data_IF_298046019643
#
_entry.id   IF_298046019643
#
_cell.length_a   1.000
_cell.length_b   1.000
_cell.length_c   1.000
_cell.angle_alpha   90.00
_cell.angle_beta   90.00
_cell.angle_gamma   90.00
#
_symmetry.space_group_name_H-M   'P 1'
#
loop_
_entity.id
_entity.type
_entity.pdbx_description
1 polymer ?
#
# COMPACT_ATOMS: atom_id res chain seq x y z
N UNK A 1 -4.98 6.13 15.51
CA UNK A 1 -4.40 4.43 15.51
C UNK A 1 -3.88 4.11 13.62
N UNK A 2 -3.90 3.24 13.98
CA UNK A 2 -3.26 2.88 12.41
C UNK A 2 -4.16 2.05 11.85
N UNK A 3 -4.46 1.71 10.46
CA UNK A 3 -5.62 1.09 9.90
C UNK A 3 -4.67 -0.71 9.82
N UNK A 4 -5.88 -1.66 9.97
CA UNK A 4 -5.82 -2.94 9.93
C UNK A 4 -4.66 -3.47 8.88
N UNK A 5 -4.59 -3.33 7.52
CA UNK A 5 -4.01 -3.56 6.79
C UNK A 5 -1.85 -2.90 6.92
N UNK A 6 -2.22 -1.31 7.63
CA UNK A 6 -1.13 -1.31 8.18
C UNK A 6 -0.71 -2.26 8.88
N UNK A 7 -1.12 -2.69 9.99
CA UNK A 7 -0.51 -3.39 11.10
C UNK A 7 -0.54 -4.64 10.58
N UNK A 8 -0.84 -5.56 9.65
CA UNK A 8 -0.24 -6.20 8.73
C UNK A 8 0.97 -6.43 7.95
N UNK A 9 0.95 -5.49 7.18
CA UNK A 9 1.95 -5.02 6.81
C UNK A 9 3.84 -4.58 7.96
N UNK A 10 3.23 -3.85 8.88
CA UNK A 10 4.40 -3.64 9.53
C UNK A 10 4.61 -4.85 10.09
N UNK A 11 3.55 -5.83 10.54
CA UNK A 11 4.45 -6.98 11.31
C UNK A 11 5.15 -7.90 10.30
N UNK A 12 4.84 -8.00 8.54
CA UNK A 12 5.42 -8.30 7.69
C UNK A 12 6.80 -7.56 8.10
N UNK A 13 6.91 -6.29 7.97
CA UNK A 13 8.79 -5.92 7.94
C UNK A 13 9.13 -6.08 8.88
N UNK A 14 8.77 -6.46 10.05
CA UNK A 14 9.08 -6.99 11.54
C UNK A 14 9.78 -8.46 11.80
N UNK A 15 9.94 -8.86 10.41
CA UNK A 15 10.33 -10.47 10.53
C UNK A 15 11.70 -10.64 11.39
N UNK A 16 11.27 -11.21 12.71
CA UNK A 16 12.57 -11.11 13.23
C UNK A 16 13.10 -9.73 14.30
N UNK A 17 13.61 -9.10 13.16
CA UNK A 17 14.18 -7.58 13.29
C UNK A 17 13.50 -6.28 14.16
N UNK A 18 13.45 -5.68 15.65
CA UNK A 18 12.96 -4.47 15.96
C UNK A 18 12.68 -3.32 15.04
N UNK A 19 12.74 -3.57 14.17
CA UNK A 19 12.49 -2.07 12.91
C UNK A 19 11.55 -1.01 13.95
N UNK A 20 10.25 -1.36 13.83
CA UNK A 20 9.00 -0.76 13.76
C UNK A 20 9.08 -0.08 15.54
N UNK A 21 10.56 -0.29 16.58
CA UNK A 21 10.48 0.89 17.26
C UNK A 21 11.37 1.79 17.36
N UNK A 22 11.38 2.05 15.79
CA UNK A 22 11.96 3.64 15.27
C UNK A 22 10.77 4.13 15.00
N UNK A 23 10.42 5.27 15.60
CA UNK A 23 9.19 6.58 15.91
C UNK A 23 8.97 6.93 14.14
N UNK A 24 10.10 7.11 13.92
CA UNK A 24 9.93 8.03 12.50
C UNK A 24 8.90 7.30 11.26
N UNK A 25 9.83 6.23 11.07
CA UNK A 25 9.25 4.39 10.39
C UNK A 25 7.70 4.83 10.46
N UNK A 26 7.39 4.69 12.09
CA UNK A 26 5.91 4.71 12.09
C UNK A 26 5.13 5.95 11.43
N UNK A 27 5.54 6.89 11.63
CA UNK A 27 5.16 8.22 11.16
C UNK A 27 5.09 8.37 10.15
N UNK A 28 6.20 7.93 9.04
CA UNK A 28 6.14 7.58 7.90
C UNK A 28 5.02 7.30 7.37
N UNK A 29 4.99 5.63 7.43
CA UNK A 29 4.01 4.83 7.28
C UNK A 29 2.61 5.74 7.70
N UNK A 30 2.31 5.76 8.67
CA UNK A 30 0.93 6.64 8.82
C UNK A 30 0.55 7.53 7.87
N UNK A 31 1.66 8.53 7.36
CA UNK A 31 1.27 9.53 6.83
C UNK A 31 0.91 8.83 5.19
N UNK A 32 1.50 8.32 4.72
CA UNK A 32 1.37 7.62 3.66
C UNK A 32 -0.25 7.23 3.99
N UNK A 33 -0.68 5.89 4.55
CA UNK A 33 -1.89 5.28 4.73
C UNK A 33 -2.97 6.35 4.66
N UNK A 34 -2.83 7.28 4.99
CA UNK A 34 -3.92 8.65 5.64
C UNK A 34 -4.34 8.96 4.58
N UNK A 35 -3.27 9.64 2.98
CA UNK A 35 -2.99 9.90 2.11
C UNK A 35 -2.71 8.66 0.73
N UNK A 36 -3.46 7.58 1.06
CA UNK A 36 -2.87 6.91 -0.51
C UNK A 36 -3.92 6.73 -1.13
N UNK A 37 -5.48 7.11 -1.04
CA UNK A 37 -6.38 7.45 -1.92
C UNK A 37 -6.41 8.41 -2.90
N UNK A 38 -5.30 9.22 -2.17
CA UNK A 38 -4.84 10.75 -2.96
C UNK A 38 -4.45 10.52 -4.00
N UNK A 39 -4.63 10.96 -5.37
CA UNK A 39 -3.92 10.20 -6.74
C UNK A 39 -2.82 11.55 -7.02
N UNK A 40 -2.95 12.58 -6.03
CA UNK A 40 -1.30 13.52 -5.84
C UNK A 40 -0.37 13.38 -4.74
N UNK A 41 -0.60 12.35 -4.38
CA UNK A 41 0.59 11.26 -3.29
C UNK A 41 1.73 11.55 -4.32
N UNK A 42 2.56 12.73 -3.82
CA UNK A 42 4.33 12.38 -4.21
C UNK A 42 4.80 12.67 -3.33
N UNK A 43 6.41 12.45 -3.51
CA UNK A 43 7.34 12.60 -2.78
C UNK A 43 7.55 14.09 -2.15
N UNK A 44 7.33 14.59 -2.61
CA UNK A 44 6.81 16.45 -2.94
C UNK A 44 6.23 16.67 -1.68
N UNK A 45 4.27 16.28 -1.88
CA UNK A 45 3.36 16.10 -0.66
C UNK A 45 3.87 15.31 0.83
N UNK A 46 4.48 14.37 0.40
CA UNK A 46 5.16 13.32 1.50
C UNK A 46 5.97 14.24 2.51
N UNK A 47 7.04 14.40 1.50
CA UNK A 47 7.95 15.55 2.61
C UNK A 47 7.59 16.66 3.01
N UNK A 48 6.30 17.68 2.11
CA UNK A 48 5.86 18.56 3.10
C UNK A 48 5.04 18.20 4.22
N UNK A 49 4.63 17.46 4.34
CA UNK A 49 3.71 16.37 5.72
C UNK A 49 4.05 15.79 6.31
N UNK A 50 5.47 15.72 6.13
CA UNK A 50 6.60 15.11 7.03
C UNK A 50 7.35 16.11 7.53
N UNK A 51 7.17 17.30 7.32
CA UNK A 51 8.11 18.69 7.73
C UNK A 51 9.74 18.01 7.33
N UNK A 52 9.86 17.46 6.54
CA UNK A 52 11.20 17.55 5.91
C UNK A 52 11.73 17.74 4.41
N UNK A 53 12.67 18.43 4.10
CA UNK A 53 13.27 18.18 2.89
C UNK A 53 13.11 16.89 1.66
N UNK A 54 13.29 16.75 0.33
CA UNK A 54 12.96 15.58 -0.47
C UNK A 54 14.65 14.67 0.37
N UNK A 55 15.19 15.40 0.53
CA UNK A 55 16.90 14.82 0.36
C UNK A 55 16.53 14.30 1.63
N UNK A 56 16.13 14.85 3.35
CA UNK A 56 15.71 13.75 4.46
C UNK A 56 15.08 12.79 4.40
N UNK A 57 13.78 12.75 3.55
CA UNK A 57 13.01 11.59 2.91
C UNK A 57 13.86 10.38 2.45
N UNK A 58 14.04 10.90 1.39
CA UNK A 58 15.24 9.86 0.75
C UNK A 58 16.02 8.82 1.39
N UNK A 59 16.90 9.54 2.25
CA UNK A 59 18.02 9.26 3.51
C UNK A 59 16.83 8.13 4.28
N UNK A 60 16.08 8.96 4.79
CA UNK A 60 15.41 8.27 5.74
C UNK A 60 14.84 6.87 5.53
N UNK A 61 13.84 6.91 4.19
CA UNK A 61 13.49 5.77 3.29
C UNK A 61 14.11 4.75 3.22
N UNK A 62 15.65 5.11 2.82
CA UNK A 62 16.43 4.07 2.28
C UNK A 62 17.02 3.33 3.37
N UNK A 63 17.73 4.31 4.39
CA UNK A 63 17.86 3.75 5.76
C UNK A 63 16.91 3.10 6.46
N UNK A 64 16.20 2.98 6.64
CA UNK A 64 14.78 2.38 7.69
C UNK A 64 14.17 1.12 6.66
N UNK A 65 14.03 1.29 5.46
CA UNK A 65 13.48 0.52 4.48
C UNK A 65 14.11 -0.50 3.19
N UNK A 66 15.17 0.13 3.22
CA UNK A 66 16.03 0.17 1.80
C UNK A 66 15.48 0.66 0.67
N UNK A 67 14.17 0.89 0.41
CA UNK A 67 13.17 1.76 -0.41
C UNK A 67 13.12 3.18 -0.90
N UNK A 68 13.64 3.59 -1.76
CA UNK A 68 13.61 5.04 -2.12
C UNK A 68 11.86 6.05 -2.07
N UNK A 69 11.56 6.64 -1.63
CA UNK A 69 9.99 7.06 -1.22
C UNK A 69 9.04 7.40 -2.85
N UNK A 70 9.46 7.50 -3.18
CA UNK A 70 8.79 7.18 -4.88
C UNK A 70 8.04 5.50 -4.85
N UNK A 71 9.13 4.49 -4.22
CA UNK A 71 9.13 3.34 -4.81
C UNK A 71 8.41 2.95 -3.42
N UNK A 72 8.04 3.42 -2.21
CA UNK A 72 7.18 3.32 -1.27
C UNK A 72 6.29 3.42 -1.17
N UNK A 73 5.95 5.05 -1.77
CA UNK A 73 4.51 5.15 -2.20
C UNK A 73 3.73 3.93 -2.99
N UNK A 74 4.79 3.93 -4.51
CA UNK A 74 3.90 2.42 -4.82
C UNK A 74 3.85 1.08 -4.33
N UNK A 75 4.70 0.49 -3.70
CA UNK A 75 4.38 -0.20 -2.92
C UNK A 75 3.23 -0.21 -1.57
N UNK A 76 3.62 0.80 -0.72
CA UNK A 76 1.89 0.81 0.06
C UNK A 76 0.94 0.20 -0.76
N UNK A 77 0.96 1.35 -1.73
CA UNK A 77 -0.94 1.03 -3.11
C UNK A 77 -0.66 -0.01 -3.40
N UNK A 78 0.07 -0.99 -3.57
CA UNK A 78 -0.34 -2.25 -3.89
C UNK A 78 -0.03 -2.97 -3.08
N UNK A 79 0.31 -3.08 -2.16
CA UNK A 79 0.00 -3.90 -0.54
C UNK A 79 -1.43 -3.81 -0.34
N UNK A 80 -1.92 -2.69 0.14
CA UNK A 80 -3.15 -1.93 0.78
C UNK A 80 -4.42 -2.71 -0.41
N UNK A 81 -4.08 -2.64 -1.86
CA UNK A 81 -4.75 -3.39 -2.88
C UNK A 81 -5.05 -5.11 -2.43
N UNK A 82 -3.81 -5.56 -2.62
CA UNK A 82 -3.96 -6.93 -2.07
C UNK A 82 -4.57 -7.48 -0.85
N UNK A 83 -4.12 -6.38 0.15
CA UNK A 83 -5.60 -6.91 1.12
C UNK A 83 -6.74 -6.71 0.96
N UNK A 84 -7.16 -5.56 0.24
CA UNK A 84 -8.64 -5.11 0.04
C UNK A 84 -9.14 -6.00 -0.36
N UNK A 85 -8.14 -6.59 -1.79
CA UNK A 85 -8.99 -7.58 -2.50
C UNK A 85 -9.29 -9.13 -1.39
N UNK A 86 -7.85 -9.46 -1.04
CA UNK A 86 -7.86 -10.83 -0.13
C UNK A 86 -8.99 -10.53 0.99
N UNK A 87 -9.46 -9.43 1.72
CA UNK A 87 -10.18 -9.52 2.45
C UNK A 87 -11.70 -9.06 2.13
N UNK A 88 -11.76 -9.30 0.75
CA UNK A 88 -13.23 -8.82 0.05
C UNK A 88 -13.70 -7.77 0.79
N UNK A 89 -12.88 -7.11 0.47
CA UNK A 89 -13.29 -5.38 0.78
C UNK A 89 -13.66 -4.56 -0.45
N UNK A 90 -13.06 -4.90 -1.37
CA UNK A 90 -13.39 -4.55 -3.13
C UNK A 90 -13.82 -5.90 -3.94
N UNK A 91 -14.79 -5.66 -5.13
CA UNK A 91 -14.86 -6.55 -5.92
C UNK A 91 -15.15 -6.40 -7.47
N UNK A 92 -14.18 -4.71 -7.20
CA UNK A 92 -14.10 -4.66 -8.65
C UNK A 92 -12.51 -3.88 -8.88
N UNK A 93 -11.91 -3.79 -10.10
CA UNK A 93 -10.71 -3.09 -10.20
C UNK A 93 -10.68 -1.36 -10.05
N UNK A 94 -12.12 -1.10 -10.31
CA UNK A 94 -12.47 0.72 -10.12
C UNK A 94 -12.41 0.63 -8.28
N UNK A 95 -12.90 -0.54 -7.75
CA UNK A 95 -13.50 -0.06 -6.48
C UNK A 95 -11.85 0.21 -5.69
N UNK A 96 -10.80 -0.88 -6.15
CA UNK A 96 -9.91 -0.92 -6.02
C UNK A 96 -8.84 0.58 -5.95
N UNK A 97 -9.14 0.85 -7.40
CA UNK A 97 -8.18 2.01 -7.85
C UNK A 97 -8.60 3.67 -7.09
N UNK A 98 -9.90 3.29 -6.77
CA UNK A 98 -10.37 4.67 -5.63
C UNK A 98 -10.12 4.49 -4.40
N UNK A 99 -9.59 3.47 -3.71
CA UNK A 99 -9.37 3.04 -2.35
C UNK A 99 -7.57 3.50 -2.23
N UNK A 100 -7.13 3.39 -3.14
CA UNK A 100 -5.26 3.67 -3.64
C UNK A 100 -4.67 4.26 -4.20
N UNK A 101 -5.81 5.31 -4.98
CA UNK A 101 -5.57 6.65 -5.56
C UNK A 101 -4.66 6.19 -6.79
N UNK A 102 -4.75 5.35 -7.69
CA UNK A 102 -4.63 5.21 -9.22
C UNK A 102 -5.25 5.79 -10.19
N UNK A 103 -4.76 6.51 -11.26
CA UNK A 103 -5.35 6.71 -11.84
C UNK A 103 -6.11 5.66 -13.30
N UNK A 104 -4.75 4.70 -13.33
CA UNK A 104 -5.35 4.06 -14.57
C UNK A 104 -5.00 2.00 -14.44
N UNK A 105 -6.69 1.64 -14.46
CA UNK A 105 -6.46 0.07 -14.57
C UNK A 105 -4.92 -0.44 -15.19
N UNK A 106 -5.04 -0.54 -16.47
CA UNK A 106 -3.72 -1.04 -17.20
C UNK A 106 -2.70 -0.76 -16.09
N UNK A 107 -2.35 0.65 -15.76
CA UNK A 107 -1.03 0.67 -14.86
C UNK A 107 -1.16 0.01 -13.76
N UNK A 108 -1.91 -0.42 -12.65
CA UNK A 108 -2.32 -0.94 -11.48
C UNK A 108 -2.05 -2.26 -11.90
N UNK A 109 -2.84 -3.13 -13.05
CA UNK A 109 -2.75 -4.51 -13.24
C UNK A 109 -1.44 -4.95 -13.52
N UNK A 110 -0.49 -4.00 -14.42
CA UNK A 110 0.78 -4.25 -14.57
C UNK A 110 1.26 -4.21 -13.11
N UNK A 111 1.42 -3.25 -12.72
CA UNK A 111 2.92 -3.15 -11.44
C UNK A 111 1.82 -3.81 -10.52
N UNK A 112 0.54 -4.58 -10.23
CA UNK A 112 0.27 -5.98 -9.32
C UNK A 112 0.68 -6.87 -9.82
N UNK A 113 0.88 -7.63 -10.98
CA UNK A 113 1.44 -8.91 -11.69
C UNK A 113 2.67 -8.69 -11.23
N UNK A 114 3.35 -7.42 -11.67
CA UNK A 114 4.89 -7.33 -11.63
C UNK A 114 5.24 -7.75 -10.04
N UNK A 115 4.66 -7.21 -9.03
CA UNK A 115 5.00 -7.26 -7.53
C UNK A 115 4.33 -8.66 -7.00
N UNK A 116 3.32 -8.91 -7.30
CA UNK A 116 2.87 -10.05 -6.80
C UNK A 116 2.85 -11.43 -7.70
N UNK A 117 3.07 -11.59 -9.04
CA UNK A 117 3.29 -12.40 -9.80
C UNK A 117 1.59 -13.38 -10.17
N UNK A 118 0.16 -12.17 -9.73
CA UNK A 118 -0.61 -12.46 -10.09
C UNK A 118 -1.47 -11.43 -10.56
N UNK A 119 -2.29 -11.73 -11.15
CA UNK A 119 -3.26 -10.57 -12.03
C UNK A 119 -4.59 -10.25 -10.37
N UNK A 120 -4.83 -9.13 -10.74
CA UNK A 120 -5.73 -8.81 -9.42
C UNK A 120 -7.23 -9.00 -9.81
N UNK A 121 -7.11 -9.42 -10.81
CA UNK A 121 -8.98 -9.90 -11.49
C UNK A 121 -8.96 -11.37 -11.12
N UNK A 122 -7.40 -12.00 -10.87
CA UNK A 122 -7.80 -13.51 -10.60
C UNK A 122 -7.98 -13.50 -9.17
N UNK A 123 -7.61 -12.72 -8.18
CA UNK A 123 -7.80 -12.51 -6.79
C UNK A 123 -9.32 -12.20 -6.50
N UNK A 124 -9.67 -11.28 -7.18
CA UNK A 124 -10.80 -10.65 -7.58
C UNK A 124 -12.25 -11.97 -7.78
N UNK A 125 -12.35 -12.66 -8.92
CA UNK A 125 -12.96 -13.42 -9.47
C UNK A 125 -13.07 -14.75 -8.46
N UNK A 126 -11.77 -15.06 -7.62
CA UNK A 126 -11.59 -15.99 -6.76
C UNK A 126 -12.68 -15.80 -5.49
N UNK A 127 -12.80 -13.78 -4.86
CA UNK A 127 -13.00 -13.90 -3.58
C UNK A 127 -14.47 -13.66 -4.18
N UNK A 128 -15.24 -13.19 -5.02
CA UNK A 128 -16.53 -13.56 -5.88
C UNK A 128 -17.31 -15.02 -5.55
N UNK A 129 -16.71 -15.61 -6.71
CA UNK A 129 -16.93 -17.46 -6.01
C UNK A 129 -17.48 -17.60 -5.05
N UNK A 130 -15.76 -17.57 -3.90
CA UNK A 130 -16.29 -17.79 -2.47
C UNK A 130 -17.41 -17.29 -1.05
N UNK A 131 -17.73 -15.85 -2.32
CA UNK A 131 -19.12 -15.26 -1.46
C UNK A 131 -20.15 -15.67 -1.87
N UNK A 132 -20.32 -16.30 -3.02
CA UNK A 132 -21.46 -16.51 -4.20
C UNK A 132 -21.94 -18.36 -2.82
N UNK A 133 -20.79 -18.76 -2.79
CA UNK A 133 -20.64 -20.41 -2.33
C UNK A 133 -21.46 -20.20 -0.95
N UNK A 134 -20.92 -19.24 0.10
CA UNK A 134 -21.54 -18.85 1.27
C UNK A 134 -22.85 -18.78 1.49
N UNK A 135 -23.69 -18.04 0.41
CA UNK A 135 -24.58 -17.38 0.40
C UNK A 135 -25.86 -18.05 0.03
N UNK A 136 -25.43 -19.49 -0.12
CA UNK A 136 -26.35 -20.91 -0.50
C UNK A 136 -26.53 -21.48 0.61
#
# INVERSE_FOLDING_TARGET
MMSEWLEVWVNELNNGQNIYRDSELKILLIIIDQHLSNPKLTVEMLAGLLEMSRRQLYRNSERLLDIPPGKLIKEARLRKARWLIRKGRCKTTGQVLNEIGLGTARYFEQEFKNRFEVYPENLLTQNNQLAQVQAL
#
